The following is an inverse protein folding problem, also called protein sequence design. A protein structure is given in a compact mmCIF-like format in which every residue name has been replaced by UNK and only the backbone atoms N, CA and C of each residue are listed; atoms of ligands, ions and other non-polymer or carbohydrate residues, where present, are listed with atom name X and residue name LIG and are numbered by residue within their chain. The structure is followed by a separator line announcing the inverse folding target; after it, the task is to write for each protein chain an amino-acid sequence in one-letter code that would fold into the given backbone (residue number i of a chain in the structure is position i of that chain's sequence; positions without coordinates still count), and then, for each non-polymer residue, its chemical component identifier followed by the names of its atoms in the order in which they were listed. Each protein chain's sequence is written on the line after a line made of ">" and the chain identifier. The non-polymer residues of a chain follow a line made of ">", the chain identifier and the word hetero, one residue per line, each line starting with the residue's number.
data_IF_576407108215
#
_entry.id   IF_576407108215
#
_cell.length_a   1.000
_cell.length_b   1.000
_cell.length_c   1.000
_cell.angle_alpha   90.00
_cell.angle_beta   90.00
_cell.angle_gamma   90.00
#
_symmetry.space_group_name_H-M   'P 1'
#
loop_
_entity.id
_entity.type
_entity.pdbx_description
1 polymer ?
#
# COMPACT_ATOMS: atom_id res chain seq x y z
N UNK A 1 -23.54 -14.84 36.81
CA UNK A 1 -22.52 -13.89 36.80
C UNK A 1 -21.30 -14.50 36.48
N UNK A 2 -21.13 -14.70 35.12
CA UNK A 2 -19.68 -15.31 34.66
C UNK A 2 -18.91 -13.94 35.16
N UNK A 3 -17.36 -14.52 36.15
CA UNK A 3 -16.01 -14.09 36.26
C UNK A 3 -15.35 -14.26 35.18
N UNK A 4 -15.50 -13.79 33.91
CA UNK A 4 -14.25 -13.34 33.07
C UNK A 4 -12.80 -12.59 33.82
N UNK A 5 -12.14 -14.43 34.20
CA UNK A 5 -11.03 -14.08 34.74
C UNK A 5 -9.84 -13.44 33.27
N UNK A 6 -10.11 -12.11 33.49
CA UNK A 6 -8.89 -11.45 32.57
C UNK A 6 -7.78 -11.54 32.91
N UNK A 7 -7.20 -12.77 32.57
CA UNK A 7 -5.67 -12.57 32.34
C UNK A 7 -4.70 -12.12 31.25
N UNK A 8 -4.74 -10.78 30.93
CA UNK A 8 -3.90 -9.87 29.95
C UNK A 8 -2.60 -10.76 30.28
N UNK A 9 -2.31 -11.67 29.31
CA UNK A 9 -0.87 -12.30 29.25
C UNK A 9 -0.40 -11.00 28.48
N UNK A 10 0.82 -10.23 28.76
CA UNK A 10 1.43 -9.67 28.10
C UNK A 10 1.82 -10.35 26.86
N UNK A 11 2.04 -9.58 25.41
CA UNK A 11 2.16 -9.85 24.41
C UNK A 11 3.80 -10.42 24.54
N UNK A 12 4.47 -11.38 23.82
CA UNK A 12 5.68 -11.85 23.86
C UNK A 12 6.35 -10.73 23.45
N UNK A 13 8.04 -10.81 23.79
CA UNK A 13 8.52 -9.54 22.86
C UNK A 13 8.66 -9.54 21.76
N UNK A 14 8.84 -10.58 20.49
CA UNK A 14 8.59 -10.79 19.38
C UNK A 14 7.79 -9.99 18.51
N UNK A 15 6.26 -10.24 19.26
CA UNK A 15 5.39 -9.26 19.00
C UNK A 15 5.08 -7.74 19.47
N UNK A 16 6.08 -7.21 19.85
CA UNK A 16 6.62 -5.69 20.28
C UNK A 16 6.90 -5.16 18.61
N UNK A 17 5.80 -4.39 18.56
CA UNK A 17 6.20 -3.23 17.05
C UNK A 17 7.55 -2.22 17.47
N UNK A 18 8.31 -2.15 16.80
CA UNK A 18 9.71 -1.67 17.31
C UNK A 18 8.81 0.35 16.05
N UNK A 19 9.05 1.31 16.87
CA UNK A 19 8.94 2.02 16.10
C UNK A 19 10.01 2.75 15.53
N UNK A 20 10.10 2.37 14.16
CA UNK A 20 11.69 2.83 14.03
C UNK A 20 11.38 4.18 12.72
N UNK A 21 11.87 5.48 12.78
CA UNK A 21 11.42 6.28 12.08
C UNK A 21 12.61 6.84 11.94
N UNK A 22 13.23 6.28 10.88
CA UNK A 22 15.15 6.68 10.67
C UNK A 22 14.78 6.99 9.40
N UNK A 23 16.24 7.61 8.88
CA UNK A 23 15.96 8.57 7.57
C UNK A 23 15.08 7.53 6.50
N UNK A 24 15.55 6.36 6.65
CA UNK A 24 15.14 4.99 5.14
C UNK A 24 13.26 5.33 5.28
N UNK A 25 12.48 5.49 6.26
CA UNK A 25 11.02 5.37 6.55
C UNK A 25 10.69 7.02 6.15
N UNK A 26 11.30 7.79 6.61
CA UNK A 26 11.18 9.30 6.32
C UNK A 26 11.31 9.58 5.08
N UNK A 27 12.22 8.80 4.14
CA UNK A 27 12.57 9.12 2.43
C UNK A 27 11.53 8.44 1.97
N UNK A 28 10.97 7.40 2.20
CA UNK A 28 10.17 6.39 1.95
C UNK A 28 8.89 7.17 1.51
N UNK A 29 8.39 7.54 3.00
CA UNK A 29 6.88 8.38 2.95
C UNK A 29 7.24 9.91 2.38
N UNK A 30 8.35 10.36 2.25
CA UNK A 30 8.41 11.59 1.49
C UNK A 30 7.93 11.47 -0.29
N UNK A 31 8.66 10.21 -0.73
CA UNK A 31 8.39 9.88 -1.69
C UNK A 31 7.26 9.49 -1.72
N UNK A 32 6.76 8.66 -1.08
CA UNK A 32 5.13 8.48 -1.61
C UNK A 32 4.12 9.26 -2.11
N UNK A 33 4.45 10.78 -0.91
CA UNK A 33 3.70 11.49 -1.07
C UNK A 33 4.38 12.55 -2.22
N UNK A 34 5.35 12.71 -2.39
CA UNK A 34 5.70 13.39 -3.57
C UNK A 34 5.14 13.20 -5.18
N UNK A 35 5.22 11.63 -5.25
CA UNK A 35 4.51 11.10 -6.42
C UNK A 35 3.17 10.70 -5.99
N UNK A 36 2.44 10.93 -5.13
CA UNK A 36 0.70 10.97 -5.14
C UNK A 36 0.54 9.56 -5.40
N UNK A 37 1.66 8.89 -4.86
CA UNK A 37 1.21 6.95 -4.79
C UNK A 37 0.64 6.67 -3.19
N UNK A 38 -0.40 5.57 -3.44
CA UNK A 38 -1.25 5.01 -2.25
C UNK A 38 -0.21 3.57 -1.94
N UNK A 39 -0.09 3.24 -0.86
CA UNK A 39 0.64 2.01 -0.64
C UNK A 39 -0.44 1.18 0.67
N UNK A 40 -0.80 -0.17 0.21
CA UNK A 40 -1.16 -1.22 0.81
C UNK A 40 -0.66 -0.85 2.66
N UNK A 41 0.51 -0.43 2.77
CA UNK A 41 1.05 -0.55 4.08
C UNK A 41 0.59 0.73 5.10
N UNK A 42 0.22 1.19 4.29
CA UNK A 42 -0.42 3.05 4.68
C UNK A 42 -2.18 2.69 4.94
N UNK A 43 -2.62 2.48 3.92
CA UNK A 43 -4.24 2.34 3.61
C UNK A 43 -4.55 0.86 4.63
N UNK A 44 -4.24 0.29 4.86
CA UNK A 44 -4.27 -1.18 5.85
C UNK A 44 -3.73 -0.65 7.43
N UNK A 45 -3.03 0.34 7.28
CA UNK A 45 -2.84 0.82 8.65
C UNK A 45 -1.63 -0.83 9.47
N UNK A 46 -0.87 -0.93 8.31
CA UNK A 46 -0.22 -1.91 8.80
C UNK A 46 1.26 -2.23 9.69
N UNK A 47 1.27 -2.88 10.82
CA UNK A 47 2.33 -2.55 11.44
C UNK A 47 3.63 -2.84 11.38
N UNK A 48 3.80 -3.46 10.49
CA UNK A 48 5.39 -4.29 9.78
C UNK A 48 6.10 -2.32 9.07
N UNK A 49 5.13 -1.56 8.80
CA UNK A 49 5.30 -0.12 8.34
C UNK A 49 7.21 0.54 8.83
N UNK A 50 7.04 0.18 9.97
CA UNK A 50 8.57 0.74 10.34
C UNK A 50 9.78 -0.07 9.68
N UNK A 51 9.30 -1.10 9.93
CA UNK A 51 10.27 -2.53 9.74
C UNK A 51 10.80 -2.70 8.12
N UNK A 52 9.27 -2.43 7.44
CA UNK A 52 9.51 -2.89 5.91
C UNK A 52 9.86 -1.70 5.32
N UNK A 53 9.66 -0.27 5.18
CA UNK A 53 10.22 0.89 4.80
C UNK A 53 11.31 1.47 5.14
N UNK A 54 11.97 0.91 6.60
CA UNK A 54 13.48 0.93 6.78
C UNK A 54 14.12 -0.13 5.63
N UNK A 55 13.60 -1.43 5.65
CA UNK A 55 14.30 -2.09 4.35
C UNK A 55 13.95 -2.11 3.13
N UNK A 56 13.59 -0.55 2.61
CA UNK A 56 13.11 0.10 1.73
C UNK A 56 12.23 -0.96 0.58
N UNK A 57 11.03 -1.38 1.43
CA UNK A 57 10.14 -2.34 1.11
C UNK A 57 8.94 -2.02 1.26
N UNK A 58 8.21 -1.60 0.55
CA UNK A 58 6.65 -1.14 0.29
C UNK A 58 5.79 -1.86 -0.94
N UNK A 59 4.49 -2.15 -0.49
CA UNK A 59 3.10 -2.64 -1.30
C UNK A 59 3.14 -1.24 -1.64
N UNK A 60 2.75 -0.84 -3.60
CA UNK A 60 2.20 0.04 -4.07
C UNK A 60 0.79 -0.52 -4.65
N UNK A 61 -0.02 0.38 -4.35
CA UNK A 61 -1.64 -0.05 -4.68
C UNK A 61 -1.74 1.21 -5.58
N UNK A 62 -2.19 0.45 -6.75
CA UNK A 62 -2.29 1.69 -8.21
C UNK A 62 -3.99 1.44 -8.04
N UNK A 63 -4.49 2.00 -8.98
CA UNK A 63 -5.64 2.61 -9.49
C UNK A 63 -6.75 3.51 -8.14
N UNK A 64 -6.13 4.31 -7.54
CA UNK A 64 -6.17 4.93 -6.70
C UNK A 64 -6.32 4.33 -5.07
N UNK A 65 -7.48 5.14 -4.25
CA UNK A 65 -7.06 4.54 -2.68
C UNK A 65 -8.88 4.36 -2.58
N UNK A 66 -9.81 4.30 -3.06
CA UNK A 66 -10.92 3.77 -3.10
C UNK A 66 -11.28 2.65 -3.51
N UNK A 67 -11.92 1.80 -3.17
CA UNK A 67 -12.03 0.61 -3.63
C UNK A 67 -13.74 0.51 -4.00
N UNK A 68 -14.28 -0.14 -4.76
CA UNK A 68 -15.64 -0.51 -4.76
C UNK A 68 -16.42 -1.71 -4.24
N UNK A 69 -15.32 -2.17 -3.65
CA UNK A 69 -15.90 -3.16 -2.92
C UNK A 69 -15.87 -2.86 -1.19
N UNK A 70 -16.46 -4.06 -0.60
CA UNK A 70 -16.00 -3.97 0.84
C UNK A 70 -15.56 -5.35 1.68
N UNK A 71 -14.46 -5.36 1.40
CA UNK A 71 -14.39 -6.64 2.06
C UNK A 71 -13.98 -6.89 3.75
N UNK A 72 -14.70 -7.69 4.58
CA UNK A 72 -14.75 -7.52 5.82
C UNK A 72 -13.49 -7.82 6.48
N UNK A 73 -12.12 -8.11 5.97
CA UNK A 73 -10.78 -7.86 5.98
C UNK A 73 -9.89 -7.07 5.86
N UNK A 74 -10.85 -6.20 5.05
CA UNK A 74 -9.75 -4.85 4.14
C UNK A 74 -9.80 -3.63 4.63
N UNK A 75 -8.86 -2.71 5.14
CA UNK A 75 -8.43 -1.59 5.70
C UNK A 75 -8.94 -0.32 4.80
N UNK A 76 -9.03 -0.75 3.59
CA UNK A 76 -8.83 0.27 2.73
C UNK A 76 -9.99 0.97 2.47
N UNK A 77 -10.33 2.22 2.00
CA UNK A 77 -11.39 2.67 2.20
C UNK A 77 -12.39 2.58 0.81
N UNK A 78 -13.80 2.49 1.19
CA UNK A 78 -14.77 1.76 0.02
C UNK A 78 -15.73 2.99 -0.30
N UNK A 79 -16.05 2.88 -1.23
CA UNK A 79 -16.55 4.18 -2.09
C UNK A 79 -16.77 4.23 -3.44
N UNK A 80 -17.05 5.54 -3.55
CA UNK A 80 -17.26 5.60 -5.72
C UNK A 80 -15.82 6.24 -5.46
N UNK A 81 -15.01 5.40 -6.34
CA UNK A 81 -13.82 6.27 -7.03
C UNK A 81 -13.77 7.65 -7.57
N UNK A 82 -12.47 7.82 -8.02
CA UNK A 82 -12.59 9.14 -9.07
C UNK A 82 -11.76 8.03 -10.39
N UNK A 83 -11.96 9.36 -11.44
CA UNK A 83 -11.55 8.71 -12.56
C UNK A 83 -10.02 8.15 -12.56
N UNK A 84 -9.63 6.85 -12.83
CA UNK A 84 -8.29 6.64 -13.10
C UNK A 84 -7.46 7.81 -13.46
N UNK A 85 -6.20 7.35 -12.79
CA UNK A 85 -4.88 8.67 -13.59
C UNK A 85 -4.39 7.58 -14.26
N UNK A 86 -4.16 7.91 -15.74
CA UNK A 86 -3.35 7.28 -16.89
C UNK A 86 -1.79 7.71 -17.02
N UNK A 87 -1.63 8.88 -15.68
CA UNK A 87 -0.13 8.87 -15.57
C UNK A 87 0.46 8.00 -14.27
N UNK A 88 -0.30 7.77 -13.53
CA UNK A 88 -0.18 6.33 -13.13
C UNK A 88 1.18 5.41 -12.56
N UNK A 89 0.82 4.81 -13.72
CA UNK A 89 2.19 4.19 -14.04
C UNK A 89 2.97 4.56 -14.75
N UNK A 90 3.74 5.96 -14.81
CA UNK A 90 4.65 6.38 -14.70
C UNK A 90 5.12 6.72 -13.60
N UNK A 91 4.37 7.44 -12.90
CA UNK A 91 4.87 7.65 -11.11
C UNK A 91 5.38 6.35 -10.61
N UNK A 92 4.55 5.52 -11.09
CA UNK A 92 5.07 3.95 -10.19
C UNK A 92 6.08 3.44 -10.81
N UNK A 93 6.76 3.91 -11.74
CA UNK A 93 8.02 3.58 -12.56
C UNK A 93 8.92 4.18 -11.90
N UNK A 94 9.00 5.93 -12.14
CA UNK A 94 9.64 6.85 -11.46
C UNK A 94 10.40 6.79 -10.05
N UNK A 95 9.13 6.24 -9.30
CA UNK A 95 9.36 5.70 -7.57
C UNK A 95 10.33 4.05 -7.76
N UNK A 96 9.83 3.45 -8.12
CA UNK A 96 10.67 2.07 -8.20
C UNK A 96 12.26 2.36 -8.45
N UNK A 97 12.31 3.32 -9.23
CA UNK A 97 13.56 3.48 -10.40
C UNK A 97 14.38 4.46 -8.90
N UNK A 98 13.96 5.28 -8.28
CA UNK A 98 14.81 6.47 -7.68
C UNK A 98 14.54 5.86 -6.18
N UNK A 99 13.85 4.58 -5.53
CA UNK A 99 14.45 3.98 -4.61
C UNK A 99 15.34 2.80 -4.56
N UNK A 100 15.85 2.45 -6.19
CA UNK A 100 16.74 1.48 -6.57
C UNK A 100 15.93 0.05 -5.90
N UNK A 101 14.91 -0.32 -6.09
CA UNK A 101 14.10 -1.93 -5.76
C UNK A 101 14.51 -2.29 -6.66
N UNK A 102 14.73 -3.74 -6.00
CA UNK A 102 15.31 -5.29 -6.92
C UNK A 102 14.29 -5.68 -6.88
N UNK A 103 12.80 -5.39 -5.77
CA UNK A 103 11.89 -6.31 -5.85
C UNK A 103 10.65 -5.38 -5.47
N UNK A 104 9.64 -5.23 -6.43
CA UNK A 104 7.97 -3.97 -5.88
C UNK A 104 6.88 -5.08 -6.10
N UNK A 105 6.26 -4.97 -4.96
CA UNK A 105 5.30 -5.56 -4.74
C UNK A 105 3.98 -4.58 -5.49
N UNK A 106 3.37 -5.16 -6.18
CA UNK A 106 1.81 -4.08 -6.89
C UNK A 106 0.63 -4.97 -6.30
N UNK A 107 -0.45 -4.22 -6.02
CA UNK A 107 -1.48 -4.84 -5.84
C UNK A 107 -2.67 -3.42 -5.95
N UNK A 108 -3.95 -3.35 -6.42
CA UNK A 108 -4.73 -2.39 -6.95
C UNK A 108 -5.91 -2.30 -6.10
N UNK A 109 -6.41 -1.82 -5.95
CA UNK A 109 -8.10 -1.41 -5.14
C UNK A 109 -8.41 -1.96 -6.64
N UNK A 110 -10.36 -2.48 -5.90
CA UNK A 110 -11.31 -3.16 -7.23
C UNK A 110 -11.91 -1.12 -8.05
N UNK A 111 -12.26 -1.82 -9.19
CA UNK A 111 -12.66 -0.89 -9.69
C UNK A 111 -13.82 -1.97 -10.65
N UNK A 112 -14.96 -1.83 -10.31
CA UNK A 112 -16.36 -2.62 -10.90
C UNK A 112 -17.00 -1.23 -11.42
N UNK A 113 -16.63 -0.27 -11.56
CA UNK A 113 -16.99 1.14 -12.41
C UNK A 113 -16.25 1.15 -13.70
N UNK A 114 -14.67 0.66 -13.59
CA UNK A 114 -14.47 0.77 -15.09
C UNK A 114 -14.86 -0.55 -16.14
N UNK A 115 -16.02 -0.89 -16.29
CA UNK A 115 -16.76 -2.39 -17.14
C UNK A 115 -15.63 -2.50 -18.13
N UNK A 116 -15.15 -1.48 -18.79
CA UNK A 116 -14.31 -1.82 -19.97
C UNK A 116 -13.40 -3.28 -19.51
N UNK A 117 -12.31 -2.68 -18.81
CA UNK A 117 -11.15 -3.19 -18.26
C UNK A 117 -11.05 -3.49 -17.40
N UNK A 118 -11.95 -3.44 -16.17
CA UNK A 118 -11.66 -3.19 -14.80
C UNK A 118 -10.20 -2.61 -14.41
N UNK A 119 -9.48 -1.91 -15.30
CA UNK A 119 -8.10 -1.61 -14.89
C UNK A 119 -6.97 -2.29 -15.23
N UNK A 120 -7.46 -3.55 -16.40
CA UNK A 120 -6.47 -3.92 -16.88
C UNK A 120 -5.26 -3.16 -17.58
N UNK A 121 -5.80 -2.07 -18.44
CA UNK A 121 -4.98 -1.77 -19.07
C UNK A 121 -3.81 -0.82 -18.24
N UNK A 122 -4.35 -0.22 -17.21
CA UNK A 122 -3.25 0.62 -16.01
C UNK A 122 -2.42 -0.53 -15.71
N UNK A 123 -2.84 -1.50 -15.14
CA UNK A 123 -2.12 -2.74 -14.96
C UNK A 123 -1.13 -3.22 -16.06
N UNK A 124 -1.14 -3.61 -16.99
CA UNK A 124 -0.21 -3.58 -18.15
C UNK A 124 0.74 -2.57 -18.53
N UNK A 125 0.09 -1.28 -18.69
CA UNK A 125 1.07 -0.21 -18.50
C UNK A 125 1.97 -0.19 -17.41
N UNK A 126 1.73 -0.10 -16.23
CA UNK A 126 2.50 -0.48 -15.13
C UNK A 126 3.87 -0.90 -14.66
N UNK A 127 3.36 -2.41 -15.48
CA UNK A 127 4.31 -3.16 -15.48
C UNK A 127 5.08 -3.00 -16.72
N UNK A 128 4.80 -2.60 -17.92
CA UNK A 128 5.81 -2.34 -18.85
C UNK A 128 6.57 -1.01 -18.32
N UNK A 129 5.81 0.12 -17.92
CA UNK A 129 6.90 1.30 -17.40
C UNK A 129 7.94 0.59 -16.58
N UNK A 130 7.74 0.10 -15.56
CA UNK A 130 8.75 -0.31 -14.38
C UNK A 130 9.93 -1.34 -15.32
N UNK A 131 9.81 -2.03 -16.38
CA UNK A 131 10.24 -3.22 -17.05
C UNK A 131 11.55 -2.48 -17.72
N UNK A 132 11.09 -0.95 -18.46
CA UNK A 132 12.08 -0.30 -19.01
C UNK A 132 13.41 0.04 -18.43
#
# INVERSE_FOLDING_TARGET
>A
MIKIHDTYKRKPDWLKIKLNTNSNYQEMKSLMQTHSLNTVCEEARCPNIYECWDHRTATVMILGDICTRSCGFCSVKTGKPKLADINEPKRVADLVEKLNLRHVVITSVDRDDMRDDYGATIWAKTILEIKK
#
